data_IF_808464889832
#
_entry.id   IF_808464889832
#
_cell.length_a   1.000
_cell.length_b   1.000
_cell.length_c   1.000
_cell.angle_alpha   90.00
_cell.angle_beta   90.00
_cell.angle_gamma   90.00
#
_symmetry.space_group_name_H-M   'P 1'
#
loop_
_entity.id
_entity.type
_entity.pdbx_description
1 polymer ?
#
# COMPACT_ATOMS: atom_id res chain seq x y z
N UNK A 1 29.05 -22.52 -54.52
CA UNK A 1 30.28 -22.40 -54.18
C UNK A 1 30.97 -21.24 -53.76
N UNK A 2 30.55 -20.74 -52.81
CA UNK A 2 31.48 -19.50 -52.36
C UNK A 2 32.04 -19.61 -51.16
N UNK A 3 33.48 -19.29 -50.85
CA UNK A 3 34.29 -19.88 -49.46
C UNK A 3 34.12 -18.49 -49.23
N UNK A 4 33.82 -18.83 -47.61
CA UNK A 4 34.48 -17.54 -46.83
C UNK A 4 35.16 -17.59 -46.02
N UNK A 5 35.91 -16.43 -46.06
CA UNK A 5 37.47 -16.39 -45.75
C UNK A 5 37.15 -15.61 -43.98
N UNK A 6 37.98 -16.10 -43.24
CA UNK A 6 38.60 -15.81 -41.96
C UNK A 6 38.70 -14.34 -41.85
N UNK A 7 38.01 -13.82 -40.82
CA UNK A 7 38.69 -12.49 -40.37
C UNK A 7 40.05 -12.19 -39.51
N UNK A 8 41.08 -11.30 -39.45
CA UNK A 8 41.88 -11.11 -38.82
C UNK A 8 41.75 -11.07 -37.39
N UNK A 9 42.72 -11.47 -36.50
CA UNK A 9 42.36 -11.58 -35.14
C UNK A 9 43.21 -10.15 -34.65
N UNK A 10 42.54 -9.68 -33.91
CA UNK A 10 42.67 -8.36 -32.91
C UNK A 10 43.51 -8.40 -31.70
N UNK A 11 44.62 -8.37 -32.10
CA UNK A 11 45.97 -8.17 -30.52
C UNK A 11 45.27 -7.45 -29.70
N UNK A 12 45.69 -7.82 -28.72
CA UNK A 12 44.79 -7.10 -27.40
C UNK A 12 45.66 -6.11 -26.61
N UNK A 13 44.87 -4.71 -26.93
CA UNK A 13 45.35 -3.28 -26.61
C UNK A 13 45.84 -3.60 -25.05
N UNK A 14 47.01 -3.47 -24.63
CA UNK A 14 46.96 -2.91 -22.99
C UNK A 14 46.55 -1.41 -22.74
N UNK A 15 45.23 -1.17 -22.12
CA UNK A 15 45.26 -0.08 -22.12
C UNK A 15 45.85 0.35 -20.49
N UNK A 16 46.82 1.39 -20.38
CA UNK A 16 46.93 2.07 -19.46
C UNK A 16 46.39 2.35 -18.01
N UNK A 17 47.22 2.27 -16.59
CA UNK A 17 46.43 2.78 -15.86
C UNK A 17 46.81 4.15 -16.15
N UNK A 18 46.24 4.98 -15.28
CA UNK A 18 46.19 6.41 -14.93
C UNK A 18 45.66 7.56 -15.57
N UNK A 19 43.92 7.63 -16.18
CA UNK A 19 43.93 8.75 -15.90
C UNK A 19 42.26 9.00 -15.28
N UNK A 20 42.21 8.44 -13.74
CA UNK A 20 41.67 8.53 -12.89
C UNK A 20 42.13 8.97 -11.11
N UNK A 21 43.26 9.54 -11.57
CA UNK A 21 43.58 10.11 -10.66
C UNK A 21 43.78 11.68 -10.61
N UNK A 22 42.88 12.29 -9.70
CA UNK A 22 42.03 13.61 -10.06
C UNK A 22 41.21 14.00 -9.79
N UNK A 23 39.47 13.11 -9.39
CA UNK A 23 38.82 13.53 -9.19
C UNK A 23 38.31 13.85 -7.80
N UNK A 24 38.12 15.08 -7.52
CA UNK A 24 37.58 15.70 -6.22
C UNK A 24 37.64 14.65 -5.26
N UNK A 25 37.71 14.08 -3.92
CA UNK A 25 37.22 12.84 -3.25
C UNK A 25 35.62 13.18 -3.18
N UNK A 26 34.76 12.32 -3.06
CA UNK A 26 33.66 12.30 -2.58
C UNK A 26 33.03 12.96 -1.31
N UNK A 27 32.49 14.05 -2.06
CA UNK A 27 32.07 15.09 -0.77
C UNK A 27 31.72 14.43 0.54
N UNK A 28 32.26 15.11 1.88
CA UNK A 28 31.85 14.59 2.83
C UNK A 28 30.81 14.12 2.90
N UNK A 29 30.02 13.09 3.34
CA UNK A 29 28.57 13.04 3.35
C UNK A 29 27.86 14.31 4.39
N UNK A 30 27.42 15.01 3.20
CA UNK A 30 26.66 16.35 4.61
C UNK A 30 25.77 15.47 5.61
N UNK A 31 26.34 15.96 6.63
CA UNK A 31 25.31 15.75 8.19
C UNK A 31 23.80 15.57 7.22
N UNK A 32 23.15 14.13 7.47
CA UNK A 32 21.70 13.96 6.37
C UNK A 32 21.06 14.99 7.52
N UNK A 33 20.85 16.29 7.46
CA UNK A 33 19.51 17.33 7.73
C UNK A 33 18.85 16.31 8.82
N UNK A 34 17.98 16.58 10.23
CA UNK A 34 17.76 16.05 11.17
C UNK A 34 15.88 16.56 10.40
N UNK A 35 15.49 15.36 9.43
CA UNK A 35 14.18 15.19 9.34
C UNK A 35 13.16 15.00 10.31
N UNK A 36 12.25 15.77 10.63
CA UNK A 36 11.41 15.78 11.45
C UNK A 36 9.77 15.44 10.81
N UNK A 37 9.24 14.15 11.17
CA UNK A 37 7.75 13.63 10.29
C UNK A 37 6.65 13.84 11.39
N UNK A 38 5.79 14.51 11.28
CA UNK A 38 4.48 14.55 11.86
C UNK A 38 4.32 12.79 11.95
N UNK A 39 4.18 12.35 12.63
CA UNK A 39 3.93 10.93 12.66
C UNK A 39 2.41 10.91 13.53
N UNK A 40 1.49 10.28 12.62
CA UNK A 40 0.34 10.43 13.15
C UNK A 40 -0.23 9.03 14.10
N UNK A 41 0.10 8.16 14.37
CA UNK A 41 0.53 7.10 15.38
C UNK A 41 0.69 8.19 16.77
N UNK A 42 1.94 8.64 16.77
CA UNK A 42 2.50 9.15 17.71
C UNK A 42 1.60 10.43 18.41
N UNK A 43 1.27 11.12 17.25
CA UNK A 43 0.60 13.10 17.09
C UNK A 43 1.60 14.17 17.55
N UNK A 44 2.81 13.40 16.95
CA UNK A 44 3.85 14.64 17.12
C UNK A 44 5.04 14.24 15.96
N UNK A 45 5.73 14.83 15.93
CA UNK A 45 7.16 15.17 15.08
C UNK A 45 8.02 14.18 15.37
N UNK A 46 8.39 13.24 15.23
CA UNK A 46 9.72 12.30 15.29
C UNK A 46 10.59 12.58 14.58
N UNK A 47 11.55 12.24 15.13
CA UNK A 47 12.73 12.45 14.27
C UNK A 47 13.15 11.18 13.54
N UNK A 48 12.84 11.23 11.94
CA UNK A 48 12.84 10.13 10.61
C UNK A 48 14.33 9.62 10.33
N UNK A 49 14.58 8.01 10.54
CA UNK A 49 15.61 7.56 10.53
C UNK A 49 15.06 6.38 10.00
N UNK A 50 16.09 5.90 8.71
CA UNK A 50 15.45 4.53 7.64
C UNK A 50 16.08 3.54 8.33
N UNK A 51 15.11 2.60 8.54
CA UNK A 51 15.21 1.21 8.37
C UNK A 51 16.51 0.45 8.27
N UNK A 52 16.86 1.36 7.06
CA UNK A 52 18.07 0.48 6.60
C UNK A 52 18.63 1.51 5.97
N UNK A 53 20.10 1.65 6.12
CA UNK A 53 21.12 2.77 6.13
C UNK A 53 21.06 3.04 4.41
N UNK A 54 20.29 4.52 4.50
CA UNK A 54 20.61 5.20 2.53
C UNK A 54 18.90 4.57 1.84
N UNK A 55 18.41 3.47 2.07
CA UNK A 55 17.01 3.18 1.80
C UNK A 55 16.11 3.74 2.51
N UNK A 56 14.94 4.24 1.98
CA UNK A 56 13.96 4.42 2.51
C UNK A 56 12.20 3.47 1.97
N UNK A 57 11.17 3.08 2.16
CA UNK A 57 10.20 2.18 1.66
C UNK A 57 8.75 3.08 1.97
N UNK A 58 8.65 3.60 1.04
CA UNK A 58 7.13 4.58 1.29
C UNK A 58 6.03 3.08 0.64
N UNK A 59 4.63 2.77 1.12
CA UNK A 59 3.97 2.86 1.05
C UNK A 59 2.43 3.57 0.83
N UNK A 60 2.30 3.61 -0.08
CA UNK A 60 0.67 4.90 -0.11
C UNK A 60 -0.50 4.57 -0.70
N UNK A 61 -1.45 3.82 0.34
CA UNK A 61 -2.65 3.34 -0.46
C UNK A 61 -3.08 4.28 -1.33
N UNK A 62 -3.38 3.60 -2.47
CA UNK A 62 -3.85 4.04 -4.08
C UNK A 62 -4.87 4.36 -4.27
N UNK A 63 -5.59 4.23 -5.34
CA UNK A 63 -6.79 4.26 -5.83
C UNK A 63 -7.90 2.98 -6.09
N UNK A 64 -9.04 3.08 -5.73
CA UNK A 64 -10.14 2.23 -6.52
C UNK A 64 -10.44 2.53 -7.70
N UNK A 65 -9.99 2.44 -8.66
CA UNK A 65 -10.06 3.07 -9.87
C UNK A 65 -11.23 3.26 -10.59
N UNK A 66 -12.66 3.14 -9.38
CA UNK A 66 -14.26 2.66 -10.51
C UNK A 66 -14.91 4.46 -10.88
N UNK A 67 -13.76 5.14 -10.91
CA UNK A 67 -14.26 6.48 -11.13
C UNK A 67 -12.53 7.19 -11.18
N UNK A 68 -13.05 8.63 -12.27
CA UNK A 68 -11.52 9.46 -11.96
C UNK A 68 -11.22 9.96 -11.39
N UNK A 69 -9.77 10.20 -11.31
CA UNK A 69 -9.31 11.26 -10.24
C UNK A 69 -10.13 12.47 -9.46
N UNK A 70 -10.16 13.01 -8.78
CA UNK A 70 -10.38 14.51 -7.63
C UNK A 70 -9.54 15.04 -7.19
N UNK A 71 -9.50 16.48 -6.83
CA UNK A 71 -8.55 16.95 -6.33
C UNK A 71 -8.14 16.10 -4.99
N UNK A 72 -9.12 15.48 -4.19
CA UNK A 72 -8.20 14.58 -2.86
C UNK A 72 -7.45 14.04 -3.05
N UNK A 73 -7.62 13.29 -4.10
CA UNK A 73 -6.52 11.79 -4.59
C UNK A 73 -5.29 12.99 -5.12
N UNK A 74 -5.42 14.31 -5.91
CA UNK A 74 -4.41 15.06 -6.60
C UNK A 74 -3.29 15.23 -5.02
N UNK A 75 -4.60 15.68 -4.28
CA UNK A 75 -3.39 16.50 -3.13
C UNK A 75 -2.69 15.61 -2.23
N UNK A 76 -3.19 14.18 -2.16
CA UNK A 76 -2.22 12.87 -1.55
C UNK A 76 -1.13 12.68 -1.97
N UNK A 77 -1.39 12.37 -3.63
CA UNK A 77 -0.53 11.83 -4.02
C UNK A 77 0.70 13.11 -4.29
N UNK A 78 0.71 14.20 -4.61
CA UNK A 78 1.65 15.57 -4.86
C UNK A 78 1.99 15.58 -3.27
N UNK A 79 2.07 15.62 -2.66
CA UNK A 79 1.87 15.41 -1.08
C UNK A 79 3.22 14.19 -0.58
N UNK A 80 2.86 13.12 -1.37
CA UNK A 80 3.66 11.77 -1.06
C UNK A 80 5.15 12.39 -2.04
N UNK A 81 4.77 12.29 -3.24
CA UNK A 81 5.68 12.83 -4.42
C UNK A 81 6.86 14.13 -3.34
N UNK A 82 6.15 14.79 -3.32
CA UNK A 82 6.99 15.83 -2.02
C UNK A 82 7.66 15.04 -1.48
N UNK A 83 7.21 14.21 -0.37
CA UNK A 83 8.18 13.76 0.66
C UNK A 83 9.55 12.71 -0.10
N UNK A 84 8.76 12.52 -0.85
CA UNK A 84 9.80 11.42 -1.91
C UNK A 84 11.11 12.59 -2.55
N UNK A 85 10.34 13.53 -3.37
CA UNK A 85 11.44 13.78 -3.53
C UNK A 85 12.49 14.66 -3.05
N UNK A 86 11.97 15.05 -1.20
CA UNK A 86 12.74 15.73 -0.41
C UNK A 86 13.87 14.47 0.24
N UNK A 87 13.38 13.39 0.42
CA UNK A 87 14.26 11.98 0.80
C UNK A 87 15.53 11.84 -0.46
N UNK A 88 15.03 11.88 -1.79
CA UNK A 88 16.01 11.72 -3.05
C UNK A 88 16.75 12.76 -2.90
N UNK A 89 16.17 13.95 -2.51
CA UNK A 89 17.15 15.13 -2.43
C UNK A 89 18.68 15.00 -1.39
N UNK A 90 18.12 14.42 -0.11
CA UNK A 90 18.94 14.48 0.93
C UNK A 90 19.57 12.70 0.69
N UNK A 91 19.58 12.55 -0.74
CA UNK A 91 20.51 10.93 -1.24
C UNK A 91 20.42 9.81 -0.23
N UNK A 92 18.66 9.42 -0.17
CA UNK A 92 18.17 8.37 0.12
C UNK A 92 17.48 7.82 -1.28
N UNK A 93 17.71 6.51 -0.88
CA UNK A 93 17.17 6.04 -1.94
C UNK A 93 16.00 5.65 -1.64
N UNK A 94 14.68 5.72 -2.62
CA UNK A 94 13.29 5.83 -2.24
C UNK A 94 12.74 4.37 -3.07
N UNK A 95 11.89 3.49 -2.09
CA UNK A 95 11.75 2.68 -2.97
C UNK A 95 9.70 2.93 -2.60
N UNK A 96 9.07 3.55 -3.37
CA UNK A 96 7.53 4.43 -3.53
C UNK A 96 6.72 3.25 -4.32
N UNK A 97 5.98 2.33 -3.36
CA UNK A 97 5.00 1.36 -3.56
C UNK A 97 3.27 2.16 -3.45
N UNK A 98 2.71 2.23 -4.81
CA UNK A 98 1.15 2.52 -4.73
C UNK A 98 0.55 1.74 -5.31
N UNK A 99 -0.65 0.81 -4.38
CA UNK A 99 -1.58 0.10 -5.06
C UNK A 99 -2.62 0.39 -5.91
N UNK A 100 -3.25 -0.69 -6.56
CA UNK A 100 -4.26 -0.56 -7.08
C UNK A 100 -5.34 -1.47 -6.50
N UNK A 101 -6.93 -0.85 -5.86
CA UNK A 101 -7.77 -1.65 -5.09
C UNK A 101 -8.74 -1.94 -5.89
N UNK A 102 -8.71 -2.91 -7.05
CA UNK A 102 -9.25 -3.47 -7.99
C UNK A 102 -10.10 -4.84 -7.73
N UNK A 103 -10.32 -4.65 -6.78
CA UNK A 103 -11.44 -6.33 -5.93
C UNK A 103 -12.30 -5.21 -4.78
N UNK A 104 -13.06 -5.02 -5.32
CA UNK A 104 -14.00 -3.72 -4.04
C UNK A 104 -15.33 -4.07 -4.85
N UNK A 105 -16.24 -3.82 -4.16
CA UNK A 105 -17.82 -3.46 -4.17
C UNK A 105 -18.57 -2.32 -4.75
N UNK A 106 -17.83 -1.25 -5.17
CA UNK A 106 -17.40 0.02 -6.19
C UNK A 106 -17.56 -0.88 -7.28
N UNK A 107 -15.51 -1.39 -7.89
CA UNK A 107 -16.09 -2.04 -9.14
C UNK A 107 -16.32 -2.42 -9.47
N UNK A 108 -17.34 -3.77 -8.77
CA UNK A 108 -18.05 -5.08 -8.57
C UNK A 108 -19.50 -3.87 -9.45
N UNK A 109 -19.92 -2.57 -8.71
CA UNK A 109 -21.05 -1.87 -9.21
C UNK A 109 -20.99 -1.36 -10.50
N UNK A 110 -20.19 -0.35 -10.53
CA UNK A 110 -19.62 -0.15 -11.96
C UNK A 110 -19.68 -0.93 -12.70
N UNK A 111 -18.40 -1.98 -12.88
CA UNK A 111 -18.82 -3.31 -13.73
C UNK A 111 -20.04 -3.75 -14.24
N UNK A 112 -21.19 -3.92 -13.27
CA UNK A 112 -22.46 -4.01 -14.11
C UNK A 112 -23.14 -2.94 -14.34
N UNK A 113 -23.00 -1.64 -13.45
CA UNK A 113 -23.86 -0.31 -14.54
C UNK A 113 -23.21 -0.28 -16.22
N UNK A 114 -22.20 -0.23 -16.56
CA UNK A 114 -21.62 -0.18 -17.64
C UNK A 114 -21.51 -1.26 -18.59
N UNK A 115 -22.06 -2.65 -18.18
CA UNK A 115 -21.80 -3.44 -18.57
C UNK A 115 -20.29 -4.50 -19.56
N UNK A 116 -19.33 -3.28 -18.71
CA UNK A 116 -18.03 -4.48 -18.90
C UNK A 116 -17.46 -4.57 -17.83
N UNK A 117 -16.14 -5.46 -18.15
CA UNK A 117 -15.03 -6.73 -17.25
C UNK A 117 -14.55 -5.24 -16.03
N UNK A 118 -14.47 -5.96 -15.10
CA UNK A 118 -13.63 -5.38 -13.74
C UNK A 118 -12.44 -4.58 -14.37
N UNK A 119 -11.82 -5.66 -14.59
CA UNK A 119 -10.36 -5.23 -15.67
C UNK A 119 -10.53 -4.04 -16.46
N UNK A 120 -11.57 -4.04 -17.35
CA UNK A 120 -11.63 -2.79 -18.35
C UNK A 120 -12.23 -1.55 -17.54
N UNK A 121 -12.90 -1.50 -16.90
CA UNK A 121 -12.70 -0.44 -15.94
C UNK A 121 -11.56 0.04 -15.12
N UNK A 122 -11.07 -0.90 -14.45
CA UNK A 122 -9.35 -0.56 -13.59
C UNK A 122 -8.70 -0.20 -15.05
N UNK A 123 -8.41 -0.42 -16.42
CA UNK A 123 -7.39 -0.26 -16.79
C UNK A 123 -7.31 0.74 -17.52
N UNK A 124 -9.32 1.49 -17.99
CA UNK A 124 -8.88 2.93 -18.52
C UNK A 124 -9.12 3.80 -17.22
N UNK A 125 -9.64 3.51 -15.98
CA UNK A 125 -9.44 4.93 -15.14
C UNK A 125 -8.43 4.74 -14.46
N UNK A 126 -7.21 3.85 -14.35
CA UNK A 126 -5.89 3.45 -14.44
C UNK A 126 -5.46 4.67 -15.43
N UNK A 127 -5.41 4.80 -16.09
CA UNK A 127 -4.30 5.32 -17.24
C UNK A 127 -5.17 6.73 -17.42
N UNK A 128 -6.09 6.89 -17.24
CA UNK A 128 -7.02 8.11 -17.00
C UNK A 128 -5.63 9.05 -15.77
N UNK A 129 -5.91 8.22 -14.69
CA UNK A 129 -5.40 8.49 -13.21
C UNK A 129 -3.81 8.75 -12.80
N UNK A 130 -2.85 8.00 -14.41
CA UNK A 130 -2.02 8.12 -14.94
C UNK A 130 -1.24 9.19 -15.64
N UNK A 131 -2.06 9.78 -16.52
CA UNK A 131 -1.87 10.89 -17.06
C UNK A 131 -2.63 12.50 -16.41
N UNK A 132 -3.44 11.96 -15.28
CA UNK A 132 -3.63 13.38 -14.14
C UNK A 132 -2.48 13.85 -13.27
N UNK A 133 -1.45 12.24 -13.36
CA UNK A 133 -0.59 12.44 -12.29
C UNK A 133 0.86 13.02 -12.85
N UNK A 134 0.64 12.84 -13.87
CA UNK A 134 1.86 13.19 -15.42
C UNK A 134 1.97 14.72 -15.29
N UNK A 135 0.12 15.06 -15.70
CA UNK A 135 0.21 16.79 -16.25
C UNK A 135 0.76 17.45 -14.45
N UNK A 136 0.25 16.71 -13.61
CA UNK A 136 0.40 17.70 -12.44
C UNK A 136 2.11 17.46 -11.63
N UNK A 137 2.84 16.53 -12.81
CA UNK A 137 4.48 16.07 -12.47
C UNK A 137 4.50 15.96 -11.21
N UNK A 138 3.90 14.46 -10.84
CA UNK A 138 3.99 13.69 -9.98
C UNK A 138 4.85 12.38 -10.36
N UNK A 139 6.03 12.11 -10.10
CA UNK A 139 6.56 11.24 -9.86
C UNK A 139 5.78 9.61 -10.04
N UNK A 140 6.31 8.69 -10.67
CA UNK A 140 5.09 7.73 -11.00
C UNK A 140 6.15 6.77 -9.86
N UNK A 141 5.08 5.78 -8.73
CA UNK A 141 6.20 5.24 -7.93
C UNK A 141 6.78 3.70 -9.06
N UNK A 142 7.57 3.21 -8.20
CA UNK A 142 8.57 1.68 -8.55
C UNK A 142 7.41 0.98 -8.99
N UNK A 143 6.14 0.74 -8.31
CA UNK A 143 5.11 -0.77 -8.78
C UNK A 143 3.61 0.56 -8.34
N UNK A 144 2.89 -0.09 -9.14
CA UNK A 144 1.44 -0.16 -8.48
C UNK A 144 1.32 -1.70 -8.06
N UNK A 145 1.36 -2.65 -7.47
CA UNK A 145 0.36 -3.78 -7.44
C UNK A 145 -1.05 -4.10 -7.51
N UNK A 146 -1.75 -4.56 -8.06
CA UNK A 146 -3.22 -4.86 -8.19
C UNK A 146 -3.73 -5.91 -7.17
N UNK A 147 -4.91 -5.53 -6.11
CA UNK A 147 -5.20 -6.45 -5.53
C UNK A 147 -5.36 -7.89 -5.82
N UNK A 148 -6.21 -7.63 -7.36
CA UNK A 148 -6.67 -8.94 -7.75
C UNK A 148 -5.39 -9.66 -8.38
N UNK A 149 -4.06 -9.09 -8.55
CA UNK A 149 -2.61 -10.02 -8.61
C UNK A 149 -1.85 -10.62 -7.47
N UNK A 150 -2.35 -10.28 -6.35
CA UNK A 150 -1.29 -10.69 -4.84
C UNK A 150 -2.75 -11.67 -4.27
N UNK A 151 -3.67 -12.00 -4.67
CA UNK A 151 -5.06 -13.21 -4.32
C UNK A 151 -3.48 -14.23 -3.58
N UNK A 152 -2.84 -14.76 -4.44
CA UNK A 152 -2.30 -15.70 -3.17
C UNK A 152 -1.36 -15.31 -2.06
N UNK A 153 -0.81 -14.21 -2.13
CA UNK A 153 -0.08 -13.46 -0.78
C UNK A 153 -1.00 -13.07 0.00
N UNK A 154 -2.23 -13.21 -0.15
CA UNK A 154 -3.33 -12.54 0.69
C UNK A 154 -3.68 -13.51 1.22
N UNK A 155 -3.98 -14.49 0.77
CA UNK A 155 -4.55 -15.75 0.96
C UNK A 155 -3.68 -16.10 2.19
N UNK A 156 -2.21 -16.34 1.96
CA UNK A 156 -1.58 -16.97 2.21
C UNK A 156 -1.48 -16.10 3.86
N UNK A 157 -1.14 -14.91 3.61
CA UNK A 157 -1.34 -13.99 4.91
C UNK A 157 -2.63 -14.31 6.26
N UNK A 158 -3.84 -14.34 5.55
CA UNK A 158 -5.04 -15.05 6.34
C UNK A 158 -4.78 -15.97 6.64
N UNK A 159 -4.30 -17.27 6.23
CA UNK A 159 -4.10 -18.23 6.43
C UNK A 159 -3.05 -18.85 7.71
N UNK A 160 -1.70 -17.73 7.86
CA UNK A 160 -0.87 -17.50 8.44
C UNK A 160 -1.63 -16.69 10.03
N UNK A 161 -2.58 -15.89 9.94
CA UNK A 161 -3.43 -14.99 11.10
C UNK A 161 -4.18 -16.22 11.31
N UNK A 162 -5.26 -16.97 10.79
CA UNK A 162 -5.83 -18.32 11.35
C UNK A 162 -4.97 -19.20 12.14
N UNK A 163 -3.53 -19.72 11.62
CA UNK A 163 -2.78 -20.99 12.32
C UNK A 163 -2.18 -20.25 13.39
N UNK A 164 -1.93 -18.38 13.21
CA UNK A 164 -2.00 -17.82 14.48
C UNK A 164 -2.54 -17.70 15.78
N UNK A 165 -3.64 -17.80 15.67
CA UNK A 165 -5.06 -17.99 16.03
C UNK A 165 -5.42 -16.32 16.60
N UNK A 166 -5.07 -15.50 15.38
CA UNK A 166 -5.66 -13.77 15.39
C UNK A 166 -6.82 -14.12 14.09
N UNK A 167 -7.53 -14.60 13.33
CA UNK A 167 -8.70 -14.99 12.84
C UNK A 167 -9.47 -16.32 13.08
N UNK A 168 -10.77 -16.31 12.07
CA UNK A 168 -11.48 -17.25 12.52
C UNK A 168 -12.29 -17.30 11.28
N UNK A 169 -12.94 -18.74 11.17
CA UNK A 169 -13.70 -18.84 10.07
C UNK A 169 -15.31 -18.87 10.29
N UNK A 170 -16.05 -18.27 9.69
CA UNK A 170 -17.60 -18.80 9.72
C UNK A 170 -18.28 -18.84 8.36
N UNK A 171 -18.68 -20.07 7.98
CA UNK A 171 -19.72 -20.16 6.64
C UNK A 171 -18.85 -19.60 5.80
N UNK A 172 -17.35 -20.21 5.15
CA UNK A 172 -16.64 -19.52 4.01
C UNK A 172 -16.29 -17.81 4.14
N UNK A 173 -16.62 -17.07 5.24
CA UNK A 173 -15.96 -15.94 5.88
C UNK A 173 -14.95 -16.10 7.04
N UNK A 174 -13.83 -15.16 6.62
CA UNK A 174 -12.66 -15.03 7.45
C UNK A 174 -12.66 -13.46 8.12
N UNK A 175 -12.74 -13.71 9.21
CA UNK A 175 -12.53 -12.49 9.75
C UNK A 175 -11.06 -12.26 11.12
N UNK A 176 -10.67 -10.99 11.64
CA UNK A 176 -10.01 -10.87 11.96
C UNK A 176 -10.06 -10.54 13.67
N UNK A 177 -9.65 -11.84 14.58
CA UNK A 177 -10.23 -11.78 16.19
C UNK A 177 -9.27 -10.17 16.86
N UNK A 178 -9.92 -9.02 16.80
CA UNK A 178 -9.63 -8.17 17.68
C UNK A 178 -9.49 -7.96 19.05
N UNK A 179 -10.01 -9.12 19.61
CA UNK A 179 -9.65 -9.47 20.93
C UNK A 179 -8.38 -9.61 21.20
N UNK A 180 -7.93 -10.64 20.44
CA UNK A 180 -6.33 -11.04 20.17
C UNK A 180 -5.20 -9.76 20.15
N UNK A 181 -5.63 -8.62 19.58
CA UNK A 181 -4.87 -7.40 19.32
C UNK A 181 -5.04 -6.30 19.92
N UNK A 182 -4.49 -5.93 21.12
CA UNK A 182 -5.03 -4.90 22.12
C UNK A 182 -4.86 -3.62 21.45
N UNK A 183 -3.86 -3.52 20.38
CA UNK A 183 -3.17 -1.91 19.82
C UNK A 183 -4.72 -1.88 19.19
N UNK A 184 -5.50 -2.33 18.46
CA UNK A 184 -6.56 -2.20 17.52
C UNK A 184 -7.01 -1.32 17.84
N UNK A 185 -7.20 0.59 17.02
CA UNK A 185 -7.71 1.62 17.16
C UNK A 185 -6.50 2.80 18.14
N UNK A 186 -5.18 2.09 17.72
CA UNK A 186 -4.40 3.02 18.46
C UNK A 186 -4.15 4.41 17.39
N UNK A 187 -4.14 4.00 16.26
CA UNK A 187 -3.85 5.18 15.10
C UNK A 187 -4.80 5.67 15.45
N UNK A 188 -6.26 5.21 15.34
CA UNK A 188 -7.23 6.40 15.26
C UNK A 188 -7.29 7.00 16.99
N UNK A 189 -6.46 6.23 18.00
CA UNK A 189 -6.44 7.04 19.17
C UNK A 189 -7.81 7.00 20.13
N UNK A 190 -8.36 5.91 19.53
CA UNK A 190 -10.40 5.63 20.10
C UNK A 190 -9.89 4.15 21.30
N UNK A 191 -10.35 3.92 22.32
CA UNK A 191 -10.67 2.77 23.00
C UNK A 191 -11.92 1.86 22.36
N UNK A 192 -11.87 0.71 22.69
CA UNK A 192 -12.83 -0.37 22.48
C UNK A 192 -14.72 0.01 22.28
N UNK A 193 -14.44 1.17 23.34
CA UNK A 193 -16.26 1.68 23.49
C UNK A 193 -15.99 2.94 22.26
N UNK A 194 -15.09 4.04 22.29
CA UNK A 194 -15.09 4.60 20.75
C UNK A 194 -15.29 4.12 19.94
N UNK A 195 -14.49 3.01 19.68
CA UNK A 195 -14.39 2.41 18.09
C UNK A 195 -15.73 1.85 17.77
N UNK A 196 -16.13 1.27 18.53
CA UNK A 196 -18.07 0.72 18.50
C UNK A 196 -18.70 2.04 18.05
N UNK A 197 -18.66 3.44 18.63
CA UNK A 197 -19.23 4.51 18.33
C UNK A 197 -18.84 5.11 16.94
N UNK A 198 -17.48 5.21 16.57
CA UNK A 198 -17.26 5.08 15.38
C UNK A 198 -18.16 5.34 14.39
N UNK A 199 -18.62 6.39 13.78
CA UNK A 199 -19.13 6.33 12.49
C UNK A 199 -18.13 7.21 11.12
N UNK A 200 -18.04 6.50 10.25
CA UNK A 200 -17.29 6.63 8.64
C UNK A 200 -17.92 5.82 7.48
N UNK A 201 -17.70 7.41 6.84
CA UNK A 201 -18.18 6.93 5.16
C UNK A 201 -17.76 5.47 4.38
N UNK A 202 -16.09 5.43 5.48
CA UNK A 202 -15.24 4.43 4.78
C UNK A 202 -15.48 3.24 4.96
N UNK A 203 -17.01 3.05 5.87
CA UNK A 203 -16.80 1.37 6.84
C UNK A 203 -17.32 0.40 5.53
N UNK A 204 -16.89 -0.57 5.54
CA UNK A 204 -16.90 -1.86 4.52
C UNK A 204 -18.88 -2.24 5.11
N UNK A 205 -18.98 -2.78 4.05
CA UNK A 205 -20.49 -3.47 4.15
C UNK A 205 -19.97 -4.87 4.64
N UNK A 206 -20.21 -5.16 6.08
CA UNK A 206 -20.05 -6.58 6.12
C UNK A 206 -20.90 -7.32 6.99
N UNK A 207 -21.07 -8.82 7.33
CA UNK A 207 -22.11 -9.88 7.63
C UNK A 207 -21.71 -9.40 9.50
N UNK A 208 -22.70 -8.80 10.21
CA UNK A 208 -22.22 -8.37 11.53
C UNK A 208 -23.09 -9.55 12.41
N UNK A 209 -23.71 -10.28 11.55
CA UNK A 209 -24.11 -11.73 12.44
C UNK A 209 -23.74 -13.22 12.74
N UNK A 210 -22.42 -12.49 12.05
CA UNK A 210 -21.32 -13.67 11.41
C UNK A 210 -20.54 -13.35 12.73
N UNK A 211 -19.96 -12.24 13.09
CA UNK A 211 -19.23 -11.75 14.19
C UNK A 211 -18.79 -11.81 15.28
N UNK A 212 -18.00 -12.67 15.70
CA UNK A 212 -17.86 -12.66 17.43
C UNK A 212 -17.70 -11.54 18.23
N UNK A 213 -17.62 -10.48 17.73
CA UNK A 213 -17.53 -9.01 18.31
C UNK A 213 -17.33 -7.97 17.31
N UNK A 214 -18.38 -7.13 17.37
CA UNK A 214 -19.02 -6.05 16.26
C UNK A 214 -17.23 -5.30 15.51
N UNK A 215 -16.39 -5.14 16.60
CA UNK A 215 -14.87 -4.85 15.98
C UNK A 215 -14.25 -5.94 15.14
N UNK A 216 -14.15 -7.05 14.75
CA UNK A 216 -13.48 -7.95 14.35
C UNK A 216 -14.25 -7.58 12.64
N UNK A 217 -12.94 -7.31 11.87
CA UNK A 217 -13.20 -7.36 10.75
C UNK A 217 -12.74 -8.12 9.24
N UNK A 218 -13.23 -8.04 8.06
CA UNK A 218 -13.42 -9.32 7.42
C UNK A 218 -12.21 -9.09 6.47
N UNK A 219 -11.50 -10.91 6.30
CA UNK A 219 -10.11 -10.93 5.93
C UNK A 219 -10.49 -11.81 4.34
N UNK A 220 -12.07 -12.29 4.42
CA UNK A 220 -12.07 -13.22 3.59
C UNK A 220 -13.42 -13.17 3.10
N UNK A 221 -14.23 -13.37 2.20
CA UNK A 221 -15.63 -13.86 1.69
C UNK A 221 -15.76 -14.26 0.84
N UNK A 222 -16.89 -15.06 0.54
CA UNK A 222 -17.82 -15.63 -0.84
C UNK A 222 -18.14 -14.71 -1.55
N UNK A 223 -17.85 -14.81 -2.87
CA UNK A 223 -18.45 -14.37 -3.70
C UNK A 223 -18.25 -15.02 -5.17
N UNK A 224 -19.41 -14.91 -6.10
CA UNK A 224 -19.78 -15.25 -7.44
C UNK A 224 -19.72 -14.32 -8.34
N UNK A 225 -19.31 -13.39 -7.74
CA UNK A 225 -19.01 -12.04 -8.89
C UNK A 225 -17.90 -12.15 -9.61
N UNK A 226 -17.89 -12.37 -11.59
CA UNK A 226 -17.41 -12.53 -12.37
C UNK A 226 -16.10 -11.81 -12.22
N UNK A 227 -14.91 -12.01 -12.50
CA UNK A 227 -13.90 -11.24 -11.99
C UNK A 227 -13.21 -10.85 -10.77
N UNK A 228 -13.94 -10.85 -9.70
CA UNK A 228 -13.52 -10.85 -7.83
C UNK A 228 -14.23 -12.05 -7.65
N UNK A 229 -13.76 -13.45 -8.03
CA UNK A 229 -13.97 -14.85 -7.73
C UNK A 229 -12.54 -15.31 -7.45
N UNK A 230 -12.23 -15.72 -6.42
CA UNK A 230 -10.95 -16.11 -6.79
C UNK A 230 -11.12 -17.81 -5.82
N UNK A 231 -10.68 -19.15 -5.77
CA UNK A 231 -10.20 -20.03 -5.07
C UNK A 231 -9.52 -20.22 -4.08
N UNK A 232 -10.16 -20.39 -2.52
CA UNK A 232 -9.28 -20.16 -1.65
C UNK A 232 -9.74 -21.46 -0.45
N UNK A 233 -8.89 -21.67 0.44
CA UNK A 233 -9.01 -22.76 1.83
C UNK A 233 -10.66 -23.22 2.07
N UNK A 234 -11.25 -21.69 2.63
CA UNK A 234 -12.37 -21.42 2.81
C UNK A 234 -13.60 -21.46 1.87
N UNK A 235 -13.15 -21.47 0.45
CA UNK A 235 -14.44 -21.58 -0.53
C UNK A 235 -13.90 -20.47 -1.65
N UNK A 236 -14.65 -20.31 -2.77
CA UNK A 236 -14.73 -19.34 -3.63
C UNK A 236 -15.24 -17.98 -3.18
N UNK A 237 -14.26 -17.22 -3.17
CA UNK A 237 -14.76 -15.80 -2.48
C UNK A 237 -13.53 -14.70 -3.03
N UNK A 238 -13.48 -13.70 -2.22
CA UNK A 238 -12.91 -12.59 -2.40
C UNK A 238 -12.40 -11.83 -1.07
N UNK A 239 -10.54 -11.41 -1.36
CA UNK A 239 -10.42 -10.66 -0.17
C UNK A 239 -11.20 -9.61 0.62
N UNK A 240 -10.78 -9.08 2.14
CA UNK A 240 -11.42 -8.41 2.81
C UNK A 240 -10.88 -6.61 2.56
N UNK A 241 -11.55 -5.60 2.48
CA UNK A 241 -10.62 -4.46 2.17
C UNK A 241 -9.26 -4.43 2.65
N UNK A 242 -9.06 -4.70 3.86
CA UNK A 242 -7.69 -3.90 4.78
C UNK A 242 -7.05 -5.38 4.64
N UNK A 243 -6.92 -6.10 4.57
CA UNK A 243 -6.02 -7.44 4.12
C UNK A 243 -4.93 -7.36 3.08
N UNK A 244 -5.85 -6.48 1.66
CA UNK A 244 -4.97 -5.98 0.51
C UNK A 244 -4.03 -5.41 0.57
N UNK A 245 -3.76 -4.29 1.30
CA UNK A 245 -2.63 -3.64 2.03
C UNK A 245 -1.90 -4.19 2.43
N UNK A 246 -2.24 -4.43 3.64
CA UNK A 246 -0.60 -5.70 3.83
C UNK A 246 -0.48 -6.51 3.65
N UNK A 247 -1.14 -7.28 2.71
CA UNK A 247 -0.37 -8.23 2.06
C UNK A 247 0.74 -7.78 0.90
N UNK A 248 -0.05 -6.58 0.08
CA UNK A 248 0.77 -5.70 -0.87
C UNK A 248 2.02 -5.19 -0.23
N UNK A 249 1.81 -4.45 0.93
CA UNK A 249 2.73 -3.82 1.10
C UNK A 249 3.31 -4.89 1.73
N UNK A 250 3.60 -6.35 2.37
CA UNK A 250 4.64 -6.98 2.46
C UNK A 250 5.39 -7.47 1.41
N UNK A 251 4.41 -7.78 0.54
CA UNK A 251 5.57 -8.76 -0.72
C UNK A 251 6.23 -7.91 -1.36
N UNK A 252 5.73 -6.72 -1.62
CA UNK A 252 6.93 -5.09 -2.03
C UNK A 252 7.62 -4.64 -1.36
N UNK A 253 7.74 -4.43 -0.37
CA UNK A 253 9.06 -4.01 0.47
C UNK A 253 9.20 -4.82 1.79
N UNK A 254 8.95 -5.69 2.16
CA UNK A 254 9.19 -6.52 3.22
C UNK A 254 8.00 -6.41 4.67
N UNK A 255 8.74 -7.04 5.66
CA UNK A 255 7.72 -6.95 6.48
C UNK A 255 7.74 -5.61 7.78
N UNK A 256 8.42 -4.98 7.30
CA UNK A 256 8.59 -3.13 7.70
C UNK A 256 9.23 -2.50 6.73
N UNK A 257 8.23 -1.32 7.16
CA UNK A 257 8.25 -0.13 6.08
C UNK A 257 8.58 1.15 6.65
N UNK A 258 9.30 2.24 5.95
CA UNK A 258 9.25 3.40 7.06
C UNK A 258 8.60 4.60 7.45
N UNK A 259 7.76 4.44 5.90
CA UNK A 259 6.53 5.35 5.95
C UNK A 259 5.71 4.79 5.18
N UNK A 260 4.24 4.65 6.01
CA UNK A 260 2.87 4.18 5.25
C UNK A 260 2.15 5.44 5.69
N UNK A 261 1.24 5.91 4.44
CA UNK A 261 0.61 6.61 4.51
C UNK A 261 -0.81 7.06 3.11
N UNK A 262 -1.42 8.23 3.59
CA UNK A 262 -2.85 7.85 2.83
C UNK A 262 -3.97 9.13 3.24
N UNK A 263 -5.09 9.18 2.85
CA UNK A 263 -6.17 10.34 3.17
C UNK A 263 -6.09 10.07 5.06
N UNK A 264 -6.59 10.95 4.94
CA UNK A 264 -6.87 10.98 6.74
C UNK A 264 -7.99 9.69 7.15
N UNK A 265 -9.15 10.00 6.45
CA UNK A 265 -10.32 8.52 6.68
C UNK A 265 -9.43 7.26 6.05
N UNK A 266 -8.40 6.88 5.71
CA UNK A 266 -7.84 5.82 5.79
C UNK A 266 -7.32 5.26 7.27
N UNK A 267 -7.42 6.37 8.43
CA UNK A 267 -6.60 6.32 9.09
C UNK A 267 -7.36 4.72 10.01
N UNK A 268 -8.70 5.08 10.19
CA UNK A 268 -9.47 4.26 10.85
C UNK A 268 -10.71 3.64 9.77
N UNK A 269 -11.14 2.26 9.20
CA UNK A 269 -10.84 1.62 10.23
C UNK A 269 -9.37 1.01 9.51
N UNK A 270 -8.86 1.20 8.25
CA UNK A 270 -8.36 0.59 7.30
C UNK A 270 -6.79 0.62 7.66
N UNK A 271 -6.59 1.40 7.70
CA UNK A 271 -4.99 1.61 8.61
C UNK A 271 -4.63 1.48 10.12
N UNK A 272 -5.77 1.11 10.76
CA UNK A 272 -5.13 0.45 12.02
C UNK A 272 -5.67 -1.11 12.00
N UNK A 273 -6.42 -1.39 10.75
CA UNK A 273 -6.82 -2.94 10.74
C UNK A 273 -5.16 -3.39 10.34
N UNK A 274 -4.30 -2.30 9.14
CA UNK A 274 -2.90 -3.22 8.86
C UNK A 274 -2.23 -3.05 9.58
N UNK A 275 -2.12 -2.59 10.48
CA UNK A 275 -1.14 -2.50 11.77
C UNK A 275 -1.00 -3.84 12.14
N UNK A 276 -2.43 -3.96 12.66
CA UNK A 276 -2.90 -5.70 13.66
C UNK A 276 -2.77 -6.90 12.43
N UNK A 277 -2.89 -7.08 11.54
CA UNK A 277 -2.75 -8.08 10.23
C UNK A 277 -1.15 -8.23 10.52
N UNK A 278 -0.59 -7.22 10.04
CA UNK A 278 0.91 -7.45 9.77
C UNK A 278 1.30 -7.61 10.73
N UNK A 279 1.28 -6.84 12.26
CA UNK A 279 2.21 -7.19 13.35
C UNK A 279 1.65 -8.55 13.51
N UNK A 280 0.83 -9.27 13.82
CA UNK A 280 0.55 -10.39 14.46
C UNK A 280 0.69 -11.92 13.05
N UNK A 281 0.89 -11.24 11.83
CA UNK A 281 0.91 -11.81 10.54
C UNK A 281 2.71 -12.35 10.76
N UNK A 282 3.06 -11.41 11.00
CA UNK A 282 5.02 -11.50 10.41
C UNK A 282 5.81 -11.65 12.10
N UNK A 283 4.83 -11.02 13.03
CA UNK A 283 5.79 -11.00 14.48
C UNK A 283 6.24 -9.51 14.47
N UNK A 284 6.72 -9.58 13.32
CA UNK A 284 7.84 -7.73 13.45
C UNK A 284 6.65 -6.60 13.45
N UNK A 285 6.95 -6.14 14.63
CA UNK A 285 6.57 -4.80 14.96
C UNK A 285 8.13 -3.63 15.70
N UNK A 286 7.47 -2.75 14.99
CA UNK A 286 6.50 -2.28 14.43
C UNK A 286 6.39 -2.59 12.99
N UNK A 287 4.92 -2.48 12.47
CA UNK A 287 5.17 -2.51 11.12
C UNK A 287 5.56 -1.39 10.29
N UNK A 288 4.87 0.19 10.56
CA UNK A 288 5.73 1.21 9.66
C UNK A 288 6.13 1.76 10.96
N UNK A 289 7.47 2.21 10.77
CA UNK A 289 7.63 3.54 11.39
C UNK A 289 7.24 4.82 11.73
N UNK A 290 7.01 5.71 10.64
CA UNK A 290 6.39 6.51 10.80
C UNK A 290 4.84 6.60 9.57
N UNK A 291 3.83 7.02 10.20
CA UNK A 291 2.66 6.61 9.50
C UNK A 291 1.97 8.45 9.33
N UNK A 292 1.94 8.61 7.97
CA UNK A 292 1.28 9.91 7.03
C UNK A 292 0.32 10.21 7.12
N UNK A 293 -1.09 10.69 7.13
CA UNK A 293 -1.82 11.16 6.90
C UNK A 293 -2.60 12.81 6.53
N UNK A 294 -3.09 12.99 5.23
CA UNK A 294 -3.17 14.07 4.56
C UNK A 294 -5.02 14.69 4.93
N UNK A 295 -5.22 15.57 5.26
CA UNK A 295 -6.58 15.78 5.83
C UNK A 295 -7.53 16.22 4.16
N UNK A 296 -8.67 15.27 4.34
CA UNK A 296 -9.84 15.32 3.28
C UNK A 296 -10.00 16.76 2.81
N UNK A 297 -9.87 17.08 1.90
CA UNK A 297 -11.04 18.35 0.57
C UNK A 297 -12.44 18.19 0.90
N UNK A 298 -12.47 19.22 0.63
CA UNK A 298 -14.14 19.56 1.30
C UNK A 298 -14.65 20.56 0.23
N UNK A 299 -15.66 20.41 -0.57
CA UNK A 299 -16.50 21.54 -1.24
C UNK A 299 -17.77 21.56 -0.39
N UNK A 300 -17.55 22.74 -0.28
CA UNK A 300 -19.07 23.09 0.07
C UNK A 300 -19.13 22.96 1.87
N UNK A 301 -18.20 22.14 2.43
CA UNK A 301 -18.32 21.39 3.56
C UNK A 301 -18.40 20.01 3.59
N UNK A 302 -19.13 19.31 2.33
CA UNK A 302 -18.95 18.39 2.03
C UNK A 302 -17.56 17.53 1.49
N UNK A 303 -17.59 16.17 1.91
CA UNK A 303 -16.21 15.85 1.53
C UNK A 303 -16.31 15.26 -0.05
N UNK A 304 -14.72 15.67 -0.72
CA UNK A 304 -14.62 15.36 -2.28
C UNK A 304 -14.48 13.49 -2.34
N UNK A 305 -15.12 13.13 -2.62
CA UNK A 305 -15.23 11.36 -3.49
C UNK A 305 -15.97 11.23 -4.65
#
# INVERSE_FOLDING_TARGET
MLRCLPAPEAAPRRCGASLWAGLPGRPARRATPLLEIYDTLNRRKTLFEPLDDGVVRIYVCGITPYEVGHLGHARVFVFFDTVRRHLEFNSLEVRHIQNITDVDDDMMRVSRELGVSIAEVTDRNQEIYLQEMDALNVQRPLAFPKASETIGEQIAMVQGLIDGGHAYEVDGHVFFDTATAPKFGALAGLDREGLRNFESDSMPEEPEELKRDPLDFLLWQPSTFQGATFPSPWGAGRPGWHIECSAMAQSSLGDRIDIHGGGADLSYPHHDSEIVQSESATGAAPFVGHWMHIGTEQLDGVKMS
#
